data_IF_803456845202
#
_entry.id   IF_803456845202
#
_cell.length_a   1.000
_cell.length_b   1.000
_cell.length_c   1.000
_cell.angle_alpha   90.00
_cell.angle_beta   90.00
_cell.angle_gamma   90.00
#
_symmetry.space_group_name_H-M   'P 1'
#
loop_
_entity.id
_entity.type
_entity.pdbx_description
1 polymer ?
#
# COMPACT_ATOMS: atom_id res chain seq x y z
N UNK A 1 -65.10 -8.22 17.17
CA UNK A 1 -64.40 -7.49 15.98
C UNK A 1 -62.71 -8.22 15.33
N UNK A 2 -62.60 -9.00 14.49
CA UNK A 2 -61.47 -9.47 14.29
C UNK A 2 -60.21 -8.75 13.55
N UNK A 3 -59.36 -8.50 13.58
CA UNK A 3 -58.68 -7.43 13.42
C UNK A 3 -57.77 -7.93 11.91
N UNK A 4 -58.16 -9.43 11.19
CA UNK A 4 -57.60 -10.09 10.12
C UNK A 4 -57.75 -9.55 9.03
N UNK A 5 -58.98 -8.55 8.74
CA UNK A 5 -58.90 -7.79 7.25
C UNK A 5 -58.48 -7.03 7.16
N UNK A 6 -57.75 -5.99 8.40
CA UNK A 6 -56.90 -4.44 8.49
C UNK A 6 -55.80 -4.98 7.99
N UNK A 7 -55.26 -5.87 8.74
CA UNK A 7 -54.30 -6.44 8.16
C UNK A 7 -53.64 -7.13 7.21
N UNK A 8 -54.57 -8.15 6.57
CA UNK A 8 -54.48 -8.20 4.87
C UNK A 8 -54.87 -7.29 4.35
N UNK A 9 -55.63 -6.45 4.35
CA UNK A 9 -55.90 -4.88 3.45
C UNK A 9 -54.22 -3.97 3.49
N UNK A 10 -53.50 -3.82 4.85
CA UNK A 10 -52.62 -2.97 5.13
C UNK A 10 -51.35 -3.89 4.40
N UNK A 11 -51.20 -5.53 4.52
CA UNK A 11 -50.34 -5.84 3.75
C UNK A 11 -50.44 -6.50 2.11
N UNK A 12 -51.30 -6.25 1.70
CA UNK A 12 -52.00 -5.92 0.14
C UNK A 12 -51.22 -4.94 -0.38
N UNK A 13 -51.94 -3.66 0.77
CA UNK A 13 -51.34 -2.07 0.19
C UNK A 13 -49.56 -2.21 -0.24
N UNK A 14 -49.08 -2.36 0.81
CA UNK A 14 -47.73 -2.96 1.31
C UNK A 14 -47.19 -3.32 -0.08
N UNK A 15 -47.46 -4.48 -0.59
CA UNK A 15 -47.13 -5.23 -1.90
C UNK A 15 -46.99 -4.63 -2.99
N UNK A 16 -48.14 -4.14 -2.81
CA UNK A 16 -48.51 -2.92 -4.42
C UNK A 16 -47.44 -2.38 -4.41
N UNK A 17 -47.81 -1.40 -3.44
CA UNK A 17 -46.83 -0.41 -3.22
C UNK A 17 -45.06 -0.66 -3.73
N UNK A 18 -45.14 -1.80 -3.08
CA UNK A 18 -43.53 -2.14 -3.54
C UNK A 18 -43.54 -2.69 -4.96
N UNK A 19 -44.42 -3.37 -5.97
CA UNK A 19 -44.16 -3.59 -7.25
C UNK A 19 -44.16 -1.88 -8.29
N UNK A 20 -44.51 -1.24 -7.10
CA UNK A 20 -44.74 0.60 -7.88
C UNK A 20 -43.05 0.43 -8.41
N UNK A 21 -42.84 0.74 -10.09
CA UNK A 21 -41.56 0.84 -10.35
C UNK A 21 -40.78 2.22 -9.67
N UNK A 22 -41.29 3.30 -9.22
CA UNK A 22 -40.42 4.03 -8.41
C UNK A 22 -40.18 3.67 -7.39
N UNK A 23 -40.39 2.94 -6.56
CA UNK A 23 -39.78 2.06 -5.50
C UNK A 23 -38.62 1.23 -5.51
N UNK A 24 -38.88 0.53 -6.75
CA UNK A 24 -37.25 -0.10 -7.04
C UNK A 24 -36.26 0.52 -7.58
N UNK A 25 -36.94 1.85 -8.23
CA UNK A 25 -35.65 2.91 -8.77
C UNK A 25 -35.30 3.08 -7.89
N UNK A 26 -35.82 3.61 -6.66
CA UNK A 26 -35.21 4.48 -5.27
C UNK A 26 -34.36 3.55 -4.84
N UNK A 27 -35.01 2.09 -4.14
CA UNK A 27 -34.11 1.05 -3.74
C UNK A 27 -32.84 0.33 -4.42
N UNK A 28 -32.92 1.32 -5.50
CA UNK A 28 -31.42 0.75 -6.91
C UNK A 28 -30.78 1.66 -6.26
N UNK A 29 -30.65 2.69 -6.50
CA UNK A 29 -30.92 4.84 -6.30
C UNK A 29 -30.19 4.41 -4.92
N UNK A 30 -30.37 4.19 -3.86
CA UNK A 30 -30.00 3.75 -2.50
C UNK A 30 -28.37 3.17 -2.77
N UNK A 31 -28.84 1.57 -3.04
CA UNK A 31 -27.69 0.90 -3.11
C UNK A 31 -26.24 1.41 -3.76
N UNK A 32 -26.49 1.82 -4.97
CA UNK A 32 -26.17 2.14 -5.48
C UNK A 32 -24.74 3.64 -5.36
N UNK A 33 -25.45 4.56 -4.55
CA UNK A 33 -25.29 5.45 -3.79
C UNK A 33 -24.51 5.26 -2.83
N UNK A 34 -25.00 4.09 -2.12
CA UNK A 34 -23.71 3.48 -0.44
C UNK A 34 -22.36 2.69 -1.30
N UNK A 35 -22.41 1.86 -1.81
CA UNK A 35 -21.83 0.99 -2.26
C UNK A 35 -20.84 1.88 -3.52
N UNK A 36 -21.15 2.48 -4.20
CA UNK A 36 -19.96 3.13 -5.40
C UNK A 36 -19.76 4.85 -4.43
N UNK A 37 -20.13 5.03 -3.40
CA UNK A 37 -20.25 6.48 -3.13
C UNK A 37 -20.84 7.75 -4.18
N UNK A 38 -21.48 8.31 -3.57
CA UNK A 38 -22.06 9.54 -5.01
C UNK A 38 -20.98 9.91 -5.41
N UNK A 39 -21.02 10.51 -6.51
CA UNK A 39 -19.79 11.36 -7.31
C UNK A 39 -19.22 12.35 -6.43
N UNK A 40 -20.36 13.18 -6.10
CA UNK A 40 -19.73 14.34 -5.02
C UNK A 40 -19.16 13.81 -3.90
N UNK A 41 -18.61 12.88 -3.42
CA UNK A 41 -17.98 12.27 -1.92
C UNK A 41 -16.13 12.24 -3.29
N UNK A 42 -16.24 12.29 -4.07
CA UNK A 42 -14.71 12.11 -4.89
C UNK A 42 -14.22 13.01 -4.89
N UNK A 43 -13.32 13.99 -3.77
CA UNK A 43 -12.64 15.14 -4.16
C UNK A 43 -11.37 14.53 -4.49
N UNK A 44 -11.32 15.39 -5.59
CA UNK A 44 -9.85 15.33 -6.47
C UNK A 44 -8.93 15.38 -5.25
N UNK A 45 -7.81 15.08 -4.68
CA UNK A 45 -6.73 15.55 -3.23
C UNK A 45 -5.22 15.05 -4.34
N UNK A 46 -4.92 16.89 -4.19
CA UNK A 46 -3.63 16.68 -4.69
C UNK A 46 -2.58 16.93 -3.42
N UNK A 47 -1.85 16.02 -3.58
CA UNK A 47 -0.61 16.13 -2.27
C UNK A 47 0.77 16.93 -3.14
N UNK A 48 1.21 17.86 -2.34
CA UNK A 48 2.58 18.07 -2.70
C UNK A 48 3.50 16.84 -2.28
N UNK A 49 3.71 16.22 -3.09
CA UNK A 49 5.00 15.18 -2.75
C UNK A 49 5.94 15.48 -3.24
N UNK A 50 7.19 15.64 -2.48
CA UNK A 50 8.16 16.03 -2.47
C UNK A 50 8.99 14.72 -2.55
N UNK A 51 9.85 14.17 -4.02
CA UNK A 51 10.88 13.17 -3.39
C UNK A 51 12.05 13.23 -3.25
N UNK A 52 12.45 14.14 -2.84
CA UNK A 52 13.82 14.73 -1.87
C UNK A 52 13.82 14.34 -0.72
N UNK A 53 12.77 14.71 -0.02
CA UNK A 53 12.11 14.61 1.43
C UNK A 53 12.63 13.57 2.14
N UNK A 54 12.29 12.35 1.64
CA UNK A 54 13.21 11.09 1.97
C UNK A 54 14.53 10.94 2.54
N UNK A 55 15.21 11.34 1.14
CA UNK A 55 17.04 11.28 1.14
C UNK A 55 17.03 12.60 2.35
N UNK A 56 16.75 13.93 2.26
CA UNK A 56 16.72 14.62 3.41
C UNK A 56 16.72 13.81 4.70
N UNK A 57 15.41 13.21 4.70
CA UNK A 57 15.38 13.06 5.96
C UNK A 57 15.86 11.29 6.96
N UNK A 58 16.90 10.86 6.00
CA UNK A 58 17.30 9.77 6.01
C UNK A 58 18.36 10.23 7.50
N UNK A 59 19.35 10.74 7.14
CA UNK A 59 20.44 11.25 8.23
C UNK A 59 19.66 11.42 9.44
N UNK A 60 18.36 12.25 9.62
CA UNK A 60 17.99 12.63 10.90
C UNK A 60 17.43 10.80 11.84
N UNK A 61 16.55 10.59 10.75
CA UNK A 61 16.32 8.87 11.10
C UNK A 61 17.59 8.19 11.45
N UNK A 62 18.57 7.92 10.91
CA UNK A 62 19.87 7.60 11.34
C UNK A 62 20.33 7.82 12.72
N UNK A 63 20.51 8.74 12.73
CA UNK A 63 21.03 10.04 13.86
C UNK A 63 20.20 9.50 15.32
N UNK A 64 19.12 9.30 14.90
CA UNK A 64 17.62 9.29 16.01
C UNK A 64 18.27 7.55 16.59
N UNK A 65 18.20 6.44 15.07
CA UNK A 65 18.41 5.16 15.52
C UNK A 65 19.69 4.16 16.06
N UNK A 66 20.32 4.97 15.26
CA UNK A 66 22.13 4.49 14.86
C UNK A 66 21.73 2.95 14.26
N UNK A 67 22.59 2.37 14.69
CA UNK A 67 22.66 0.54 14.20
C UNK A 67 21.26 -0.05 13.73
N UNK A 68 20.22 0.49 14.40
CA UNK A 68 18.58 0.13 13.93
C UNK A 68 17.92 0.73 13.02
N UNK A 69 18.16 1.19 12.85
CA UNK A 69 17.89 2.25 11.42
C UNK A 69 17.24 1.80 10.26
N UNK A 70 18.51 0.88 9.61
CA UNK A 70 17.71 -0.08 8.47
C UNK A 70 16.98 -0.97 8.41
N UNK A 71 17.01 -1.93 10.11
CA UNK A 71 16.01 -3.14 10.44
C UNK A 71 14.84 -2.34 10.57
N UNK A 72 14.51 -0.84 10.87
CA UNK A 72 13.21 -0.40 11.55
C UNK A 72 12.97 -0.37 10.18
N UNK A 73 13.69 0.53 9.22
CA UNK A 73 13.27 0.47 7.72
C UNK A 73 12.30 -0.33 6.83
N UNK A 74 13.49 -1.82 6.45
CA UNK A 74 13.11 -3.01 6.63
C UNK A 74 11.44 -3.66 6.99
N UNK A 75 11.32 -3.29 8.76
CA UNK A 75 10.14 -3.34 9.27
C UNK A 75 8.74 -2.71 8.97
N UNK A 76 9.07 -1.61 8.80
CA UNK A 76 7.98 -0.54 8.12
C UNK A 76 7.74 -0.99 6.75
N UNK A 77 8.31 -1.55 5.91
CA UNK A 77 8.48 -2.27 4.77
C UNK A 77 7.53 -3.25 4.54
N UNK A 78 8.04 -4.44 5.61
CA UNK A 78 7.39 -5.30 5.66
C UNK A 78 6.30 -5.74 6.75
N UNK A 79 5.68 -4.76 7.43
CA UNK A 79 4.37 -4.89 8.52
C UNK A 79 4.44 -5.48 9.31
N UNK A 80 4.12 -5.37 10.49
CA UNK A 80 3.49 -5.89 11.68
C UNK A 80 2.71 -6.95 12.14
N UNK A 81 1.54 -7.78 10.70
CA UNK A 81 0.96 -8.76 10.93
C UNK A 81 1.53 -10.06 11.16
N UNK A 82 2.82 -10.37 11.32
CA UNK A 82 3.17 -11.52 11.36
C UNK A 82 3.73 -12.02 9.94
N UNK A 83 3.37 -11.36 8.55
CA UNK A 83 3.79 -12.07 7.53
C UNK A 83 5.18 -11.24 6.80
N UNK A 84 5.71 -11.09 7.74
CA UNK A 84 7.33 -10.40 7.44
C UNK A 84 8.24 -11.34 6.21
N UNK A 85 8.19 -12.86 6.77
CA UNK A 85 9.22 -13.46 5.78
C UNK A 85 8.58 -13.76 4.48
N UNK A 86 7.16 -13.96 4.41
CA UNK A 86 6.62 -13.91 3.12
C UNK A 86 6.45 -13.09 2.20
N UNK A 87 6.56 -12.05 2.99
CA UNK A 87 6.71 -10.52 2.03
C UNK A 87 8.16 -9.66 1.35
N UNK A 88 9.00 -10.70 2.67
CA UNK A 88 10.39 -10.44 1.79
C UNK A 88 10.84 -11.24 0.58
N UNK A 89 10.09 -12.57 0.93
CA UNK A 89 10.52 -13.59 -0.41
C UNK A 89 9.63 -13.23 -1.42
N UNK A 90 8.66 -12.43 -1.47
CA UNK A 90 8.17 -11.94 -2.77
C UNK A 90 8.82 -10.65 -3.19
N UNK A 91 9.40 -9.84 -2.15
CA UNK A 91 10.64 -8.36 -2.59
C UNK A 91 11.49 -9.35 -3.33
N UNK A 92 11.76 -10.33 -2.65
CA UNK A 92 13.40 -10.97 -3.82
C UNK A 92 13.19 -11.31 -5.00
N UNK A 93 12.42 -12.03 -5.33
CA UNK A 93 11.58 -12.50 -6.08
C UNK A 93 11.43 -11.18 -7.27
N UNK A 94 10.63 -10.16 -6.50
CA UNK A 94 10.35 -9.18 -7.85
C UNK A 94 11.70 -8.32 -7.99
N UNK A 95 12.47 -8.00 -6.83
CA UNK A 95 13.77 -7.57 -7.58
C UNK A 95 14.59 -8.20 -8.21
N UNK A 96 14.39 -9.88 -8.64
CA UNK A 96 15.34 -10.71 -9.31
C UNK A 96 15.13 -9.98 -10.78
N UNK A 97 13.42 -10.29 -10.66
CA UNK A 97 12.87 -9.95 -12.23
C UNK A 97 12.80 -8.72 -12.40
N UNK A 98 12.82 -7.69 -11.89
CA UNK A 98 13.26 -6.21 -12.48
C UNK A 98 14.53 -5.91 -13.06
N UNK A 99 15.75 -6.71 -12.36
CA UNK A 99 17.34 -6.95 -12.34
C UNK A 99 17.56 -7.51 -14.12
N UNK A 100 16.59 -9.06 -14.08
CA UNK A 100 16.29 -9.46 -15.16
C UNK A 100 16.02 -8.98 -16.36
N UNK A 101 15.45 -8.09 -16.30
CA UNK A 101 14.39 -7.13 -17.11
C UNK A 101 14.78 -6.16 -17.98
N UNK A 102 15.37 -5.21 -16.92
CA UNK A 102 16.75 -4.44 -17.47
C UNK A 102 18.03 -4.75 -18.03
N UNK A 103 18.04 -6.20 -17.64
CA UNK A 103 19.54 -6.51 -18.42
C UNK A 103 19.07 -6.97 -19.82
N UNK A 104 17.96 -7.21 -20.38
CA UNK A 104 17.30 -7.89 -21.32
C UNK A 104 16.79 -6.68 -22.06
N UNK A 105 16.48 -5.34 -21.96
CA UNK A 105 15.80 -4.28 -22.17
C UNK A 105 17.50 -3.50 -22.65
N UNK A 106 18.75 -3.74 -22.20
CA UNK A 106 19.99 -3.11 -22.44
C UNK A 106 20.26 -3.61 -23.82
N UNK A 107 19.93 -1.97 -24.46
CA UNK A 107 20.59 -1.97 -26.14
C UNK A 107 21.97 -2.65 -26.80
N UNK A 108 22.50 -3.24 -27.11
CA UNK A 108 23.87 -3.60 -27.42
C UNK A 108 24.36 -2.63 -28.39
N UNK A 109 24.59 -1.19 -27.40
CA UNK A 109 25.37 -0.22 -28.17
C UNK A 109 25.90 1.04 -27.43
N UNK A 110 27.08 0.78 -26.77
CA UNK A 110 27.65 1.62 -25.81
C UNK A 110 27.32 3.15 -26.28
N UNK A 111 27.84 3.96 -25.01
CA UNK A 111 27.30 5.46 -24.65
C UNK A 111 26.10 5.85 -24.72
N UNK A 112 25.64 6.16 -23.36
CA UNK A 112 25.11 7.35 -23.18
C UNK A 112 24.28 7.02 -21.56
N UNK A 113 24.85 7.40 -20.56
CA UNK A 113 24.60 8.14 -19.41
C UNK A 113 23.21 7.24 -18.23
N UNK A 114 23.77 6.42 -18.04
CA UNK A 114 23.16 5.45 -16.97
C UNK A 114 23.27 5.99 -15.30
N UNK A 115 21.92 6.66 -14.64
CA UNK A 115 21.83 7.04 -13.88
C UNK A 115 22.30 6.35 -12.76
N UNK A 116 23.42 7.24 -12.02
CA UNK A 116 24.37 6.21 -11.15
C UNK A 116 23.27 6.00 -10.18
N UNK A 117 23.47 4.47 -10.10
CA UNK A 117 22.78 3.73 -8.65
C UNK A 117 24.03 3.51 -7.58
N UNK A 118 24.65 4.40 -7.26
CA UNK A 118 25.51 4.15 -5.89
C UNK A 118 25.19 3.52 -4.51
N UNK A 119 25.39 2.54 -4.29
CA UNK A 119 24.82 1.65 -3.39
C UNK A 119 23.64 1.41 -2.90
N UNK A 120 23.77 0.44 -3.35
CA UNK A 120 23.21 -0.93 -2.73
C UNK A 120 23.97 -2.39 -2.70
N UNK A 121 25.04 -2.23 -3.62
CA UNK A 121 25.46 -3.58 -4.37
C UNK A 121 26.77 -4.35 -3.14
N UNK A 122 26.53 -3.37 -1.77
CA UNK A 122 27.44 -4.28 -1.13
C UNK A 122 27.18 -5.03 -0.03
N UNK A 123 25.48 -5.32 0.61
CA UNK A 123 25.26 -6.23 1.59
C UNK A 123 25.12 -8.06 1.56
N UNK A 124 25.59 -8.04 -0.06
CA UNK A 124 25.67 -9.54 0.01
C UNK A 124 26.96 -10.18 -0.55
N UNK A 125 27.81 -10.46 0.43
CA UNK A 125 28.90 -11.33 0.14
C UNK A 125 30.39 -10.86 1.16
N UNK A 126 29.59 -9.64 2.49
CA UNK A 126 31.07 -10.14 3.40
C UNK A 126 30.53 -10.99 4.56
N UNK A 127 31.88 -11.89 4.71
CA UNK A 127 32.36 -12.81 5.97
C UNK A 127 31.63 -12.00 7.39
N UNK A 128 31.24 -12.01 8.43
CA UNK A 128 31.05 -11.31 9.40
C UNK A 128 32.34 -10.47 9.76
N UNK A 129 32.54 -9.30 9.39
CA UNK A 129 34.03 -8.72 9.77
C UNK A 129 33.32 -8.18 10.83
N UNK A 130 34.33 -8.20 12.07
CA UNK A 130 34.31 -7.71 13.18
C UNK A 130 34.59 -6.49 13.13
N UNK A 131 33.61 -5.61 13.73
CA UNK A 131 33.83 -4.28 13.69
C UNK A 131 34.82 -3.67 13.94
N UNK A 132 35.75 -2.29 13.66
CA UNK A 132 36.81 -1.75 14.01
C UNK A 132 36.59 -1.18 14.96
N UNK A 133 38.07 -1.43 15.96
CA UNK A 133 37.62 -1.29 17.08
C UNK A 133 38.38 0.29 17.60
N UNK A 134 36.78 0.80 17.50
CA UNK A 134 36.36 2.29 17.44
C UNK A 134 35.38 2.69 18.31
N UNK A 135 34.17 1.63 18.23
CA UNK A 135 32.72 1.73 18.91
C UNK A 135 33.01 1.15 20.05
N UNK A 136 34.05 1.70 20.92
CA UNK A 136 34.13 1.75 22.27
C UNK A 136 32.89 1.92 23.01
N UNK A 137 32.49 0.72 23.79
CA UNK A 137 31.34 0.37 24.55
C UNK A 137 31.26 1.84 25.66
N UNK A 138 30.46 2.55 25.35
CA UNK A 138 30.42 3.97 26.53
C UNK A 138 28.86 2.97 27.17
N UNK A 139 28.92 2.29 28.21
CA UNK A 139 28.01 2.22 29.45
C UNK A 139 27.50 3.16 30.03
#
# INVERSE_FOLDING_TARGET
>A
MHPTPVLLTAFAAVAVLLQAPAVHAGIIGLIQNNVLGSAQFHRQQSWPFDPDVSARRTHEFVALHGDKSERLIERIGLGLDGRQHERREQQAVRDILYDRQQRNDEPTSGAGGGYHHHGLQQLQSQPVQAYPAGYARRR
#
